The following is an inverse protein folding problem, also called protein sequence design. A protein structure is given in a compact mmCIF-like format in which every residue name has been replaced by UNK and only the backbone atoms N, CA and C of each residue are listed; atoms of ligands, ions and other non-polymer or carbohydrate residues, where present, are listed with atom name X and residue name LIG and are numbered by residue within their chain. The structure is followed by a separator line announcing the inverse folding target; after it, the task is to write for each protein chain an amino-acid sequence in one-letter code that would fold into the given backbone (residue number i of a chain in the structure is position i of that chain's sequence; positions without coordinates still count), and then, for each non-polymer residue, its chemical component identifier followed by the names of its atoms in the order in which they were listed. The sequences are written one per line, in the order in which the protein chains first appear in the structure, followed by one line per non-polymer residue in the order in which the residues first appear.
data_IF_284725538262
#
_entry.id   IF_284725538262
#
_cell.length_a   1.000
_cell.length_b   1.000
_cell.length_c   1.000
_cell.angle_alpha   90.00
_cell.angle_beta   90.00
_cell.angle_gamma   90.00
#
_symmetry.space_group_name_H-M   'P 1'
#
loop_
_entity.id
_entity.type
_entity.pdbx_description
1 polymer ?
#
# COMPACT_ATOMS: atom_id res chain seq x y z
N UNK A 1 -6.95 35.03 -17.23
CA UNK A 1 -6.29 34.06 -17.22
C UNK A 1 -6.24 32.60 -17.87
N UNK A 2 -5.74 32.58 -18.19
CA UNK A 2 -6.05 32.04 -18.68
C UNK A 2 -5.42 30.90 -19.03
N UNK A 3 -4.95 30.70 -18.32
CA UNK A 3 -3.51 29.60 -18.41
C UNK A 3 -3.67 28.26 -18.06
N UNK A 4 -4.51 28.42 -18.20
CA UNK A 4 -5.42 26.73 -18.65
C UNK A 4 -4.88 26.02 -19.47
N UNK A 5 -3.29 25.51 -19.50
CA UNK A 5 -3.19 24.58 -20.30
C UNK A 5 -3.72 23.39 -20.06
N UNK A 6 -4.37 22.40 -21.21
CA UNK A 6 -5.10 21.19 -20.70
C UNK A 6 -4.03 19.70 -19.97
N UNK A 7 -3.12 19.81 -20.67
CA UNK A 7 -2.14 18.77 -19.68
C UNK A 7 -1.69 19.53 -18.30
N UNK A 8 -1.42 20.74 -18.04
CA UNK A 8 -1.39 21.21 -16.42
C UNK A 8 -2.66 20.69 -15.70
N UNK A 9 -3.52 20.96 -16.03
CA UNK A 9 -4.94 20.83 -15.20
C UNK A 9 -5.49 19.16 -15.25
N UNK A 10 -5.25 18.32 -16.10
CA UNK A 10 -4.82 16.99 -16.00
C UNK A 10 -3.78 16.58 -14.55
N UNK A 11 -2.50 17.42 -14.97
CA UNK A 11 -1.65 16.87 -14.54
C UNK A 11 -1.65 17.35 -12.67
N UNK A 12 -2.63 18.16 -12.54
CA UNK A 12 -3.07 18.89 -10.89
C UNK A 12 -4.13 18.22 -10.65
N UNK A 13 -4.84 17.36 -11.68
CA UNK A 13 -6.30 16.71 -11.25
C UNK A 13 -6.09 15.34 -10.57
N UNK A 14 -4.62 14.58 -11.56
CA UNK A 14 -3.99 13.68 -10.99
C UNK A 14 -3.49 13.19 -9.44
N UNK A 15 -2.43 14.19 -9.66
CA UNK A 15 -1.71 14.62 -8.17
C UNK A 15 -3.23 14.80 -7.22
N UNK A 16 -3.47 15.69 -7.70
CA UNK A 16 -4.61 15.93 -6.06
C UNK A 16 -5.66 14.22 -5.90
N UNK A 17 -5.46 13.86 -6.79
CA UNK A 17 -6.39 12.24 -6.63
C UNK A 17 -5.68 11.65 -5.74
N UNK A 18 -4.14 11.16 -6.44
CA UNK A 18 -3.23 10.73 -5.38
C UNK A 18 -3.37 11.15 -3.82
N UNK A 19 -3.08 11.96 -3.78
CA UNK A 19 -2.88 13.05 -2.19
C UNK A 19 -4.54 11.87 -1.92
N UNK A 20 -5.47 12.04 -2.28
CA UNK A 20 -6.69 11.58 -1.43
C UNK A 20 -6.28 10.62 -0.90
N UNK A 21 -5.92 9.40 -2.22
CA UNK A 21 -6.25 8.05 -1.93
C UNK A 21 -4.77 7.88 -1.00
N UNK A 22 -4.18 8.88 -0.86
CA UNK A 22 -2.87 8.66 -0.02
C UNK A 22 -3.48 8.76 1.60
N UNK A 23 -4.48 10.04 1.28
CA UNK A 23 -5.08 10.03 2.61
C UNK A 23 -6.03 8.72 2.92
N UNK A 24 -6.47 8.34 2.11
CA UNK A 24 -7.45 7.32 2.44
C UNK A 24 -6.44 6.07 3.27
N UNK A 25 -5.34 6.00 2.42
CA UNK A 25 -4.45 4.84 3.21
C UNK A 25 -4.40 5.65 4.66
N UNK A 26 -3.87 6.42 5.13
CA UNK A 26 -4.03 7.45 6.43
C UNK A 26 -4.83 7.52 7.22
N UNK A 27 -5.82 7.42 7.37
CA UNK A 27 -6.94 7.14 7.89
C UNK A 27 -7.47 5.99 8.03
N UNK A 28 -7.01 4.90 7.42
CA UNK A 28 -7.39 3.94 7.69
C UNK A 28 -7.71 3.47 8.86
N UNK A 29 -8.86 2.38 9.30
CA UNK A 29 -8.78 2.18 10.58
C UNK A 29 -7.99 1.75 12.06
N UNK A 30 -7.07 1.20 11.38
CA UNK A 30 -6.55 0.93 12.38
C UNK A 30 -4.76 1.63 12.69
N UNK A 31 -4.98 3.03 11.77
CA UNK A 31 -3.55 3.28 11.65
C UNK A 31 -3.95 4.39 13.30
N UNK A 32 -3.10 3.80 14.63
CA UNK A 32 -2.66 4.88 15.67
C UNK A 32 -2.12 6.00 15.09
N UNK A 33 -1.40 6.03 14.30
CA UNK A 33 -0.92 7.12 14.07
C UNK A 33 -0.36 7.53 12.68
N UNK A 34 -0.87 8.48 12.77
CA UNK A 34 -0.87 8.89 10.95
C UNK A 34 0.55 9.42 9.94
N UNK A 35 1.04 9.70 10.93
CA UNK A 35 2.88 9.30 10.30
C UNK A 35 3.09 8.19 10.11
N UNK A 36 2.82 7.98 8.79
CA UNK A 36 3.16 6.45 8.04
C UNK A 36 4.19 6.37 7.23
N UNK A 37 5.49 5.84 7.23
CA UNK A 37 6.25 5.79 6.43
C UNK A 37 5.96 6.24 5.17
N UNK A 38 6.32 6.68 4.20
CA UNK A 38 5.88 6.41 2.64
C UNK A 38 6.22 5.05 2.14
N UNK A 39 7.96 4.37 2.31
CA UNK A 39 7.87 3.13 2.30
C UNK A 39 7.30 2.18 2.61
N UNK A 40 6.16 2.27 3.71
CA UNK A 40 5.20 1.65 4.09
C UNK A 40 3.81 1.16 2.85
N UNK A 41 3.36 2.73 2.68
CA UNK A 41 2.44 3.01 1.49
C UNK A 41 2.74 2.66 -0.21
N UNK A 42 4.03 2.37 -0.18
CA UNK A 42 4.73 2.16 -1.78
C UNK A 42 4.59 0.37 -1.24
N UNK A 43 4.53 -0.25 -0.27
CA UNK A 43 4.61 -1.53 0.04
C UNK A 43 3.65 -2.13 -0.16
N UNK A 44 2.15 -1.55 0.54
CA UNK A 44 1.10 -1.85 0.29
C UNK A 44 0.72 -1.69 -1.33
N UNK A 45 0.55 -0.90 -1.49
CA UNK A 45 0.62 -0.78 -3.03
C UNK A 45 1.37 -1.77 -4.16
N UNK A 46 2.22 -2.20 -3.47
CA UNK A 46 2.84 -3.45 -4.49
C UNK A 46 1.95 -4.48 -3.81
N UNK A 47 1.45 -5.04 -2.96
CA UNK A 47 0.77 -6.10 -2.65
C UNK A 47 -0.08 -5.96 -3.45
N UNK A 48 -0.74 -4.66 -3.46
CA UNK A 48 -2.40 -4.53 -3.88
C UNK A 48 -2.31 -5.24 -5.14
N UNK A 49 -1.39 -4.55 -5.93
CA UNK A 49 -0.86 -5.13 -7.99
C UNK A 49 -0.74 -6.45 -7.91
N UNK A 50 -0.48 -7.12 -6.70
CA UNK A 50 0.56 -8.18 -7.34
C UNK A 50 0.04 -9.39 -6.65
N UNK A 51 -1.05 -9.74 -6.69
CA UNK A 51 -1.36 -10.97 -6.28
C UNK A 51 -0.28 -12.40 -5.73
N UNK A 52 -0.19 -12.60 -4.59
CA UNK A 52 0.65 -13.43 -4.16
C UNK A 52 1.76 -13.63 -4.31
N UNK A 53 2.29 -12.25 -4.13
CA UNK A 53 3.82 -11.92 -4.53
C UNK A 53 5.14 -11.97 -3.02
N UNK A 54 5.80 -12.68 -3.66
CA UNK A 54 6.89 -12.61 -2.42
C UNK A 54 7.96 -11.63 -1.55
N UNK A 55 8.21 -11.65 -0.85
CA UNK A 55 8.93 -10.05 -0.41
C UNK A 55 10.56 -9.95 -0.90
N UNK A 56 11.15 -10.75 -1.25
CA UNK A 56 12.01 -10.72 -1.97
C UNK A 56 11.85 -9.80 -3.16
N UNK A 57 11.25 -10.46 -4.12
CA UNK A 57 10.32 -10.10 -4.72
C UNK A 57 10.33 -8.29 -4.96
N UNK A 58 9.32 -7.79 -3.64
CA UNK A 58 9.03 -6.44 -3.43
C UNK A 58 10.08 -5.77 -2.85
N UNK A 59 10.94 -6.77 -2.10
CA UNK A 59 12.27 -5.61 -1.89
C UNK A 59 12.84 -5.13 -3.06
N UNK A 60 12.77 -6.34 -4.04
CA UNK A 60 14.03 -5.60 -5.22
C UNK A 60 13.43 -4.80 -6.08
N UNK A 61 11.98 -4.68 -6.48
CA UNK A 61 11.25 -4.14 -6.89
C UNK A 61 11.64 -2.06 -6.22
N UNK A 62 11.24 -2.04 -4.94
CA UNK A 62 11.05 -1.20 -4.51
C UNK A 62 12.66 -0.96 -3.63
N UNK A 63 13.48 -1.78 -4.18
CA UNK A 63 14.49 -0.94 -3.56
C UNK A 63 14.58 -0.89 -2.32
N UNK A 64 14.51 -2.26 -1.39
CA UNK A 64 14.30 -1.97 0.03
C UNK A 64 15.62 -2.89 0.15
N UNK A 65 16.32 -2.70 1.16
CA UNK A 65 16.51 -4.00 2.23
C UNK A 65 16.20 -4.66 2.99
N UNK A 66 16.04 -5.91 3.01
CA UNK A 66 15.39 -6.74 4.06
C UNK A 66 14.84 -6.53 4.81
N UNK A 67 15.39 -5.83 5.80
CA UNK A 67 15.50 -4.79 7.27
C UNK A 67 14.38 -4.41 7.00
N UNK A 68 14.41 -3.19 5.69
CA UNK A 68 13.38 -2.64 5.70
C UNK A 68 11.76 -2.88 5.34
N UNK A 69 12.54 -3.86 4.46
CA UNK A 69 11.25 -4.96 3.54
C UNK A 69 10.20 -5.14 5.10
N UNK A 70 10.97 -6.50 6.07
CA UNK A 70 10.42 -6.51 7.30
C UNK A 70 9.67 -5.78 7.55
N UNK A 71 10.20 -4.12 8.22
CA UNK A 71 9.64 -3.31 8.71
C UNK A 71 8.30 -2.81 8.32
N UNK A 72 8.67 -2.77 7.15
CA UNK A 72 7.48 -2.60 6.14
C UNK A 72 6.35 -3.27 6.51
N UNK A 73 6.38 -5.09 6.21
CA UNK A 73 5.63 -5.79 5.93
C UNK A 73 4.92 -5.39 7.77
N UNK A 74 5.78 -5.91 8.70
CA UNK A 74 5.47 -5.83 10.09
C UNK A 74 4.61 -4.59 10.27
N UNK A 75 4.83 -2.97 9.73
CA UNK A 75 3.67 -2.21 9.74
C UNK A 75 2.38 -2.55 8.98
N UNK A 76 2.55 -3.11 8.00
CA UNK A 76 0.95 -3.55 7.63
C UNK A 76 0.19 -4.84 8.66
N UNK A 77 1.18 -5.98 8.61
CA UNK A 77 0.18 -6.81 9.30
C UNK A 77 -0.41 -6.68 10.76
N UNK A 78 -1.22 -7.24 11.29
CA UNK A 78 -1.43 -7.30 12.58
C UNK A 78 -0.43 -7.20 13.55
N UNK A 79 0.29 -7.41 13.64
CA UNK A 79 1.46 -7.66 14.62
C UNK A 79 2.87 -5.87 14.62
N UNK A 80 2.90 -5.20 14.84
CA UNK A 80 4.13 -4.23 14.35
C UNK A 80 4.87 -4.76 15.26
N UNK A 81 6.22 -4.73 15.00
CA UNK A 81 7.25 -5.40 15.58
C UNK A 81 7.57 -4.42 16.75
N UNK A 82 7.31 -3.49 17.08
CA UNK A 82 7.01 -2.48 18.44
C UNK A 82 6.03 -3.24 19.56
N UNK A 83 5.11 -3.86 18.82
CA UNK A 83 4.19 -4.87 20.25
C UNK A 83 2.89 -3.65 19.97
N UNK A 84 2.83 -2.85 18.78
CA UNK A 84 1.48 -2.25 18.86
C UNK A 84 0.94 -3.06 17.81
N UNK A 85 -0.50 -2.66 17.96
CA UNK A 85 -1.17 -3.54 16.90
C UNK A 85 -0.66 -2.63 15.32
N UNK A 86 -0.68 -3.66 14.22
CA UNK A 86 -0.08 -3.40 12.80
C UNK A 86 -1.70 -3.13 12.24
N UNK A 87 -1.74 -2.41 10.99
CA UNK A 87 -2.69 -2.03 10.13
C UNK A 87 -3.71 -3.01 10.02
N UNK A 88 -3.19 -4.37 9.71
CA UNK A 88 -4.23 -5.56 9.36
C UNK A 88 -4.41 -5.48 7.98
N UNK A 89 -3.52 -4.41 7.03
CA UNK A 89 -3.72 -4.96 5.59
C UNK A 89 -3.48 -5.84 5.08
N UNK A 90 -2.12 -6.86 5.41
CA UNK A 90 -1.85 -7.71 4.70
C UNK A 90 -1.51 -8.97 5.69
N UNK A 91 -1.39 -10.02 5.27
CA UNK A 91 -0.37 -11.26 5.95
C UNK A 91 0.47 -11.68 5.36
N UNK A 92 1.41 -12.53 6.06
CA UNK A 92 2.80 -13.08 5.79
C UNK A 92 2.95 -14.39 6.27
N UNK A 93 3.52 -15.21 4.90
CA UNK A 93 3.50 -16.62 5.39
C UNK A 93 4.43 -17.04 4.47
N UNK A 94 4.78 -18.45 5.66
CA UNK A 94 5.70 -18.86 4.62
C UNK A 94 5.03 -19.91 3.53
N UNK A 95 6.21 -19.76 2.13
CA UNK A 95 5.94 -20.90 0.72
C UNK A 95 5.53 -22.23 1.82
N UNK A 96 5.08 -23.10 1.11
CA UNK A 96 4.76 -24.70 1.62
C UNK A 96 6.12 -25.11 1.30
N UNK A 97 6.61 -24.79 -0.24
CA UNK A 97 7.09 -25.56 -1.30
C UNK A 97 8.82 -25.10 -1.09
N UNK A 98 9.03 -23.63 -0.69
CA UNK A 98 10.05 -23.41 -0.25
C UNK A 98 9.71 -22.61 1.13
N UNK A 99 10.63 -23.03 2.23
CA UNK A 99 10.39 -21.78 3.69
C UNK A 99 10.92 -20.81 3.59
N UNK A 100 12.07 -20.49 2.81
CA UNK A 100 13.01 -19.29 2.60
C UNK A 100 11.58 -18.15 2.21
N UNK A 101 10.84 -18.63 1.48
CA UNK A 101 9.89 -17.41 0.64
C UNK A 101 8.45 -17.17 1.38
N UNK A 102 8.77 -15.58 2.26
CA UNK A 102 7.22 -15.01 2.35
C UNK A 102 6.49 -14.69 1.97
N UNK A 103 5.30 -15.24 1.23
CA UNK A 103 4.00 -14.82 0.52
C UNK A 103 3.59 -13.48 0.96
N UNK A 104 2.75 -12.62 0.47
CA UNK A 104 2.09 -11.19 0.96
C UNK A 104 1.25 -11.67 0.50
N UNK A 105 -0.28 -11.41 0.90
CA UNK A 105 -1.39 -11.25 0.29
C UNK A 105 -2.33 -10.20 1.08
N UNK A 106 -3.27 -9.21 0.32
CA UNK A 106 -3.96 -8.39 1.13
C UNK A 106 -4.68 -9.10 2.20
N UNK A 107 -5.38 -8.98 2.83
CA UNK A 107 -6.31 -8.71 4.32
C UNK A 107 -7.44 -8.49 3.69
N UNK A 108 -9.08 -9.16 4.03
CA UNK A 108 -9.87 -8.20 3.46
C UNK A 108 -9.84 -7.16 3.64
N UNK A 109 -9.65 -6.61 4.99
CA UNK A 109 -9.68 -5.53 5.05
C UNK A 109 -8.29 -4.52 4.25
N UNK A 110 -7.60 -5.17 3.92
CA UNK A 110 -6.51 -4.63 2.79
C UNK A 110 -7.27 -4.11 1.07
N UNK A 111 -7.62 -5.72 1.08
CA UNK A 111 -8.58 -5.36 -0.79
C UNK A 111 -9.88 -4.29 -0.62
N UNK A 112 -10.20 -3.70 0.51
CA UNK A 112 -10.99 -2.78 0.99
C UNK A 112 -10.73 -1.81 0.70
N UNK A 113 -9.28 -1.31 1.41
CA UNK A 113 -8.82 -0.06 1.54
C UNK A 113 -8.35 -0.07 -0.13
N UNK A 114 -7.45 -1.08 -0.71
CA UNK A 114 -7.35 -1.21 -1.94
C UNK A 114 -8.23 -0.52 -2.95
N UNK A 115 -9.56 -1.50 -2.91
CA UNK A 115 -10.84 -1.15 -3.48
C UNK A 115 -11.01 0.67 -3.19
N UNK A 116 -11.04 1.40 -2.50
CA UNK A 116 -11.20 2.60 -1.81
C UNK A 116 -10.32 3.23 -2.80
N UNK A 117 -8.86 2.96 -2.79
CA UNK A 117 -8.33 3.92 -3.61
C UNK A 117 -8.07 3.70 -4.98
N UNK A 118 -8.86 2.37 -5.62
CA UNK A 118 -9.07 2.84 -6.86
C UNK A 118 -10.09 3.27 -7.39
N UNK A 119 -11.47 3.28 -6.48
CA UNK A 119 -12.18 4.19 -7.11
C UNK A 119 -11.70 6.07 -6.94
N UNK A 120 -10.87 6.40 -5.84
CA UNK A 120 -10.35 7.52 -6.06
C UNK A 120 -9.68 7.64 -6.99
N UNK A 121 -8.89 7.18 -7.51
CA UNK A 121 -7.86 7.26 -8.27
C UNK A 121 -8.06 7.03 -9.51
N UNK A 122 -9.43 6.32 -10.09
CA UNK A 122 -10.49 6.18 -11.26
C UNK A 122 -11.08 6.70 -11.68
N UNK A 123 -12.04 7.18 -10.36
CA UNK A 123 -13.28 7.79 -10.35
C UNK A 123 -14.46 7.03 -10.65
N UNK A 124 -15.10 7.02 -11.87
CA UNK A 124 -16.52 6.03 -11.75
C UNK A 124 -16.05 5.61 -13.11
N UNK A 125 -15.35 5.25 -13.81
CA UNK A 125 -14.79 4.60 -14.38
C UNK A 125 -15.69 2.98 -14.10
N UNK A 126 -16.34 2.81 -13.02
CA UNK A 126 -16.50 1.76 -12.49
C UNK A 126 -17.87 1.60 -13.17
N UNK A 127 -18.73 2.38 -13.54
CA UNK A 127 -20.39 2.56 -14.23
C UNK A 127 -20.45 1.15 -15.42
#
# INVERSE_FOLDING_TARGET
MSDLNPSRAVTCYQMEKLARAIEAFRNSENAYSKEIPAQVIATFLYVASHDDCNKIDMERELELSSASGSRNTDWLSDQHRLGKPGLGLIVKYRDRTNRRRQILQLTAKGRQLANTMKQILYGEQTI
#
